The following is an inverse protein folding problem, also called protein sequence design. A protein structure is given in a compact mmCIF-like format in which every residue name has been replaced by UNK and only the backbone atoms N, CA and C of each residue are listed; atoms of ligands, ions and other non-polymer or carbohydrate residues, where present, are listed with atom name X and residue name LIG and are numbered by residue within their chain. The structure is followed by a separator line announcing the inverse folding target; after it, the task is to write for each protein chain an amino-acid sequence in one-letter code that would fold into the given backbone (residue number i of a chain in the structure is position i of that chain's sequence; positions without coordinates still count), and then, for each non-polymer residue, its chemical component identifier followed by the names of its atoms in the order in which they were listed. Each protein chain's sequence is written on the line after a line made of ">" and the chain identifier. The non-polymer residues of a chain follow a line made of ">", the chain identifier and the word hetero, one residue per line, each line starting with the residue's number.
data_IF_395827024440
#
_entry.id   IF_395827024440
#
_cell.length_a   1.000
_cell.length_b   1.000
_cell.length_c   1.000
_cell.angle_alpha   90.00
_cell.angle_beta   90.00
_cell.angle_gamma   90.00
#
_symmetry.space_group_name_H-M   'P 1'
#
loop_
_entity.id
_entity.type
_entity.pdbx_description
1 polymer ?
#
# COMPACT_ATOMS: atom_id res chain seq x y z
N UNK A 1 8.49 19.68 5.26
CA UNK A 1 9.15 18.71 5.09
C UNK A 1 8.40 17.54 4.30
N UNK A 2 7.08 17.32 4.12
CA UNK A 2 6.49 16.38 3.31
C UNK A 2 6.52 16.15 1.84
N UNK A 3 7.00 18.12 1.13
CA UNK A 3 7.55 18.05 -0.24
C UNK A 3 8.44 17.34 -0.44
N UNK A 4 9.67 17.38 -0.02
CA UNK A 4 10.71 16.84 0.26
C UNK A 4 10.94 15.24 0.31
N UNK A 5 10.13 14.89 0.89
CA UNK A 5 9.66 12.99 0.69
C UNK A 5 8.70 12.97 -0.48
N UNK A 6 7.85 13.57 -0.77
CA UNK A 6 6.86 12.98 -2.20
C UNK A 6 7.90 13.40 -3.46
N UNK A 7 9.23 14.43 -3.48
CA UNK A 7 9.74 14.48 -4.32
C UNK A 7 10.68 13.64 -4.29
N UNK A 8 11.32 12.79 -3.72
CA UNK A 8 12.31 11.88 -3.59
C UNK A 8 11.44 10.99 -4.14
N UNK A 9 10.25 10.34 -3.71
CA UNK A 9 9.36 9.05 -4.24
C UNK A 9 9.26 9.15 -5.66
N UNK A 10 9.09 10.71 -6.11
CA UNK A 10 9.07 10.74 -7.55
C UNK A 10 10.15 10.49 -8.46
N UNK A 11 11.50 10.79 -7.64
CA UNK A 11 12.73 10.56 -8.23
C UNK A 11 12.92 9.27 -8.29
N UNK A 12 12.89 8.36 -7.11
CA UNK A 12 12.79 6.82 -7.25
C UNK A 12 12.26 6.17 -8.07
N UNK A 13 10.61 6.53 -8.33
CA UNK A 13 10.06 5.76 -9.16
C UNK A 13 10.33 6.27 -10.47
N UNK A 14 10.44 7.42 -10.58
CA UNK A 14 11.41 8.00 -12.31
C UNK A 14 12.55 6.80 -12.52
N UNK A 15 13.38 6.90 -11.59
CA UNK A 15 14.54 5.90 -11.83
C UNK A 15 14.52 4.44 -11.92
N UNK A 16 13.59 3.65 -11.21
CA UNK A 16 13.67 1.98 -11.15
C UNK A 16 12.83 1.87 -12.43
N UNK A 17 11.60 2.88 -13.03
CA UNK A 17 11.25 2.89 -14.07
C UNK A 17 11.99 2.71 -15.53
N UNK A 18 13.04 3.75 -15.57
CA UNK A 18 13.94 4.01 -16.27
C UNK A 18 15.10 2.89 -16.68
N UNK A 19 15.59 1.91 -15.09
CA UNK A 19 16.22 0.98 -15.13
C UNK A 19 15.71 -0.13 -16.21
N UNK A 20 14.16 -0.33 -15.66
CA UNK A 20 13.46 -1.74 -16.28
C UNK A 20 13.22 -1.08 -18.19
N UNK A 21 12.87 -0.26 -18.27
CA UNK A 21 12.97 -0.09 -19.42
C UNK A 21 14.30 0.03 -20.48
N UNK A 22 15.32 0.34 -19.52
CA UNK A 22 16.64 0.17 -20.38
C UNK A 22 17.25 -1.14 -20.09
N UNK A 23 16.88 -2.24 -19.27
CA UNK A 23 17.04 -3.72 -19.33
C UNK A 23 16.22 -4.08 -20.10
N UNK A 24 15.25 -3.62 -20.41
CA UNK A 24 14.09 -4.68 -21.72
C UNK A 24 14.53 -4.62 -23.06
N UNK A 25 15.18 -3.42 -23.14
CA UNK A 25 15.84 -3.05 -23.85
C UNK A 25 17.25 -3.16 -24.28
N UNK A 26 17.57 -3.85 -23.55
CA UNK A 26 18.88 -4.69 -23.58
C UNK A 26 18.99 -5.94 -23.75
N UNK A 27 17.62 -6.45 -22.94
CA UNK A 27 17.18 -7.69 -23.18
C UNK A 27 16.77 -8.10 -24.67
N UNK A 28 16.04 -7.12 -25.36
CA UNK A 28 15.49 -7.38 -26.40
C UNK A 28 16.01 -7.28 -27.82
N UNK A 29 17.58 -6.43 -27.60
CA UNK A 29 18.51 -7.07 -28.79
C UNK A 29 19.12 -7.96 -28.47
N UNK A 30 19.05 -8.95 -29.12
CA UNK A 30 19.40 -9.90 -29.34
C UNK A 30 21.19 -9.82 -29.41
N UNK A 31 21.11 -11.26 -30.00
CA UNK A 31 22.59 -11.47 -30.38
C UNK A 31 23.17 -10.65 -31.21
N UNK A 32 22.50 -10.52 -32.38
CA UNK A 32 23.27 -9.71 -33.31
C UNK A 32 23.86 -8.47 -33.55
N UNK A 33 23.96 -7.57 -32.09
CA UNK A 33 24.79 -6.43 -31.81
C UNK A 33 25.66 -6.86 -31.00
N UNK A 34 26.70 -6.06 -31.42
CA UNK A 34 28.29 -5.75 -30.65
C UNK A 34 27.80 -5.39 -28.96
N UNK A 35 28.59 -5.96 -28.04
CA UNK A 35 27.88 -5.68 -27.18
C UNK A 35 28.17 -4.24 -26.24
N UNK A 36 29.28 -3.48 -26.75
CA UNK A 36 29.03 -1.80 -27.06
C UNK A 36 28.16 -1.42 -27.41
N UNK A 37 27.27 -1.36 -28.46
CA UNK A 37 26.49 -1.09 -29.27
C UNK A 37 24.99 -1.47 -28.37
N UNK A 38 25.01 -2.57 -27.90
CA UNK A 38 23.61 -2.61 -26.69
C UNK A 38 24.31 -1.85 -25.53
N UNK A 39 24.98 -1.79 -24.84
CA UNK A 39 24.99 -1.25 -23.42
C UNK A 39 24.72 0.63 -23.80
N UNK A 40 25.23 0.93 -25.18
CA UNK A 40 25.06 2.78 -25.20
C UNK A 40 23.94 2.73 -25.79
N UNK A 41 23.20 1.49 -26.55
CA UNK A 41 21.11 1.63 -27.05
C UNK A 41 20.48 1.48 -25.10
N UNK A 42 21.11 0.83 -24.69
CA UNK A 42 20.19 0.47 -23.76
C UNK A 42 20.16 2.09 -22.13
N UNK A 43 21.50 2.43 -22.41
CA UNK A 43 21.58 3.87 -21.86
C UNK A 43 21.20 4.84 -22.01
N UNK A 44 20.89 5.01 -24.10
CA UNK A 44 20.34 6.10 -24.49
C UNK A 44 18.93 5.80 -23.94
N UNK A 45 18.22 4.64 -24.26
CA UNK A 45 17.08 4.62 -23.79
C UNK A 45 16.49 4.73 -22.61
N UNK A 46 17.02 4.32 -21.50
CA UNK A 46 16.91 4.65 -20.10
C UNK A 46 16.93 6.24 -19.88
N UNK A 47 17.96 6.89 -20.33
CA UNK A 47 17.99 8.58 -20.28
C UNK A 47 17.04 8.94 -20.57
N UNK A 48 16.28 8.37 -22.04
CA UNK A 48 15.78 8.95 -22.53
C UNK A 48 13.68 8.83 -21.75
N UNK A 49 13.98 7.33 -21.35
CA UNK A 49 12.41 6.85 -20.41
C UNK A 49 12.12 8.06 -19.27
N UNK A 50 13.57 8.06 -18.30
CA UNK A 50 13.74 8.65 -16.97
C UNK A 50 13.41 10.09 -17.53
N UNK A 51 13.44 11.01 -18.86
CA UNK A 51 13.44 12.31 -19.21
C UNK A 51 12.05 12.41 -19.40
N UNK A 52 11.31 11.46 -20.50
CA UNK A 52 9.92 11.58 -20.60
C UNK A 52 9.31 11.35 -19.53
N UNK A 53 9.58 10.51 -18.60
CA UNK A 53 8.46 10.50 -17.24
C UNK A 53 8.92 11.77 -16.41
N UNK A 54 10.12 12.01 -16.35
CA UNK A 54 10.31 13.19 -15.47
C UNK A 54 9.42 13.89 -16.08
N UNK A 55 9.36 14.71 -17.49
CA UNK A 55 8.52 15.44 -17.84
C UNK A 55 7.06 15.14 -17.97
N UNK A 56 6.60 14.22 -17.72
CA UNK A 56 4.82 13.53 -17.80
C UNK A 56 4.51 14.10 -15.93
N UNK A 57 5.34 13.51 -15.19
CA UNK A 57 5.50 13.54 -13.84
C UNK A 57 5.15 15.27 -13.59
N UNK A 58 6.15 16.14 -13.94
CA UNK A 58 6.04 17.53 -13.82
C UNK A 58 5.09 18.17 -14.78
N UNK A 59 4.31 17.42 -15.39
CA UNK A 59 2.83 18.03 -16.14
C UNK A 59 1.55 17.48 -15.60
N UNK A 60 2.12 16.54 -14.86
CA UNK A 60 0.88 16.35 -13.64
C UNK A 60 0.86 16.90 -12.39
N UNK A 61 1.88 17.15 -12.09
CA UNK A 61 2.28 17.96 -10.83
C UNK A 61 1.54 19.70 -10.74
N UNK A 62 1.63 19.82 -12.55
CA UNK A 62 0.98 21.34 -12.62
C UNK A 62 -0.39 21.38 -12.46
N UNK A 63 -0.76 20.10 -13.06
CA UNK A 63 -2.43 19.69 -12.89
C UNK A 63 -2.84 19.80 -11.87
N UNK A 64 -1.92 19.03 -11.14
CA UNK A 64 -2.38 18.62 -9.28
C UNK A 64 -2.97 19.98 -9.20
N UNK A 65 -3.83 20.97 -9.46
CA UNK A 65 -4.92 22.01 -8.68
C UNK A 65 -4.71 21.04 -7.67
N UNK A 66 -5.02 21.45 -6.09
CA UNK A 66 -5.67 21.21 -4.68
C UNK A 66 -6.63 20.87 -5.50
N UNK A 67 -7.35 19.35 -5.35
CA UNK A 67 -8.73 19.05 -5.47
C UNK A 67 -8.80 19.18 -4.04
N UNK A 68 -9.98 19.50 -3.93
CA UNK A 68 -10.39 19.96 -1.94
C UNK A 68 -10.29 18.55 -1.98
N UNK A 69 -9.79 17.76 -1.05
CA UNK A 69 -9.94 16.72 -0.50
C UNK A 69 -11.46 17.14 0.13
N UNK A 70 -12.57 16.48 -0.17
CA UNK A 70 -13.58 15.99 1.16
C UNK A 70 -13.36 16.06 2.10
N UNK A 71 -12.64 16.55 2.99
CA UNK A 71 -12.39 16.37 4.56
C UNK A 71 -13.85 15.47 4.65
N UNK A 72 -14.15 14.26 4.06
CA UNK A 72 -15.06 13.27 5.20
C UNK A 72 -15.62 14.02 5.99
N UNK A 73 -16.73 14.88 5.99
CA UNK A 73 -17.57 15.19 7.16
C UNK A 73 -17.73 14.36 8.53
N UNK A 74 -16.87 13.99 9.29
CA UNK A 74 -16.56 13.37 10.09
C UNK A 74 -17.98 13.37 11.36
N UNK A 75 -18.77 13.71 10.86
CA UNK A 75 -19.93 14.17 11.86
C UNK A 75 -19.85 13.21 12.66
N UNK A 76 -19.62 13.23 13.94
CA UNK A 76 -19.76 12.33 15.06
C UNK A 76 -20.95 11.44 14.58
N UNK A 77 -20.75 9.98 14.35
CA UNK A 77 -21.39 8.77 14.29
C UNK A 77 -21.84 8.53 15.83
N UNK A 78 -22.81 9.67 16.43
CA UNK A 78 -23.33 9.32 17.21
C UNK A 78 -23.67 7.79 17.78
N UNK A 79 -23.12 6.48 18.27
CA UNK A 79 -23.30 5.31 18.49
C UNK A 79 -24.45 5.45 19.17
N UNK A 80 -25.54 5.76 19.56
CA UNK A 80 -26.43 5.34 19.97
C UNK A 80 -26.56 3.62 19.26
N UNK A 81 -25.77 2.34 20.10
CA UNK A 81 -25.86 1.46 20.26
C UNK A 81 -27.44 1.20 21.00
N UNK A 82 -28.19 1.63 20.26
CA UNK A 82 -29.57 1.01 20.80
C UNK A 82 -28.87 -0.28 20.10
N UNK A 83 -29.11 -1.31 21.51
CA UNK A 83 -28.82 -2.83 20.94
C UNK A 83 -29.75 -2.77 19.91
N UNK A 84 -28.83 -3.48 18.59
CA UNK A 84 -29.39 -4.12 17.21
C UNK A 84 -29.88 -5.48 17.80
N UNK A 85 -30.80 -5.60 18.14
CA UNK A 85 -31.25 -6.57 18.37
C UNK A 85 -31.71 -7.81 16.96
N UNK A 86 -30.62 -8.58 16.13
CA UNK A 86 -30.59 -9.03 15.29
C UNK A 86 -31.83 -10.33 15.17
N UNK A 87 -32.98 -9.69 15.64
CA UNK A 87 -33.86 -11.07 15.25
C UNK A 87 -34.07 -10.72 13.97
N UNK A 88 -33.27 -11.58 13.53
CA UNK A 88 -33.55 -12.30 11.92
C UNK A 88 -34.21 -13.29 11.88
N UNK A 89 -35.60 -12.71 11.64
CA UNK A 89 -36.95 -13.36 10.74
C UNK A 89 -37.04 -13.37 9.58
N UNK A 90 -36.01 -14.03 8.51
CA UNK A 90 -36.01 -14.06 7.14
C UNK A 90 -37.21 -14.10 6.57
N UNK A 91 -38.13 -13.87 6.41
CA UNK A 91 -39.76 -14.03 5.38
C UNK A 91 -38.63 -14.33 4.68
N UNK A 92 -39.38 -15.44 3.34
CA UNK A 92 -38.16 -15.28 1.94
C UNK A 92 -39.20 -14.75 1.10
N UNK A 93 -38.83 -13.54 1.36
CA UNK A 93 -39.56 -12.77 0.39
C UNK A 93 -38.61 -11.33 -0.67
N UNK A 94 -37.38 -12.21 -1.47
CA UNK A 94 -37.16 -11.26 -2.45
C UNK A 94 -36.94 -9.78 -2.38
N UNK A 95 -35.47 -9.20 -1.88
CA UNK A 95 -35.20 -8.15 -2.24
C UNK A 95 -34.38 -8.07 -3.22
N UNK A 96 -35.39 -7.39 -4.20
CA UNK A 96 -35.04 -6.95 -5.19
C UNK A 96 -33.89 -5.89 -5.57
N UNK A 97 -33.04 -5.82 -5.32
CA UNK A 97 -31.73 -5.40 -5.93
C UNK A 97 -32.32 -4.87 -7.77
N UNK A 98 -33.62 -3.77 -7.52
CA UNK A 98 -33.22 -2.72 -9.06
C UNK A 98 -32.32 -2.06 -8.78
N UNK A 99 -31.44 -1.47 -9.73
CA UNK A 99 -30.93 -0.86 -10.78
C UNK A 99 -30.76 0.08 -10.45
N UNK A 100 -29.85 0.08 -10.27
CA UNK A 100 -28.94 1.93 -10.43
C UNK A 100 -27.44 2.29 -10.37
N UNK A 101 -26.53 1.47 -11.38
CA UNK A 101 -25.07 1.19 -11.64
C UNK A 101 -24.98 1.32 -13.36
N UNK A 102 -25.57 2.41 -13.79
CA UNK A 102 -25.85 2.27 -15.32
C UNK A 102 -24.26 3.83 -15.60
N UNK A 103 -22.86 3.29 -14.82
CA UNK A 103 -22.32 4.21 -15.24
C UNK A 103 -20.94 2.83 -15.78
N UNK A 104 -20.64 2.33 -16.76
CA UNK A 104 -20.30 2.08 -17.91
C UNK A 104 -18.30 1.39 -16.89
N UNK A 105 -18.45 0.42 -16.26
CA UNK A 105 -17.48 -0.57 -15.86
C UNK A 105 -16.93 -0.87 -17.32
N UNK A 106 -16.34 -0.38 -18.03
CA UNK A 106 -15.72 -1.11 -19.13
C UNK A 106 -14.54 -1.85 -18.67
N UNK A 107 -14.66 -2.83 -18.17
CA UNK A 107 -13.68 -4.38 -18.31
C UNK A 107 -13.06 -4.03 -19.11
N UNK A 108 -11.68 -3.52 -18.91
CA UNK A 108 -10.76 -4.20 -20.25
C UNK A 108 -10.49 -5.43 -20.18
N UNK A 109 -10.36 -5.99 -21.50
CA UNK A 109 -9.83 -7.40 -22.01
C UNK A 109 -8.89 -7.95 -21.08
N UNK A 110 -8.15 -7.29 -20.36
CA UNK A 110 -6.92 -7.31 -19.61
C UNK A 110 -7.24 -8.10 -18.13
N UNK A 111 -8.67 -8.28 -17.61
CA UNK A 111 -9.03 -8.83 -16.68
C UNK A 111 -9.60 -10.46 -17.01
N UNK A 112 -9.45 -10.93 -17.98
CA UNK A 112 -9.61 -12.11 -18.59
C UNK A 112 -8.55 -12.84 -18.26
N UNK A 113 -8.51 -13.08 -17.02
CA UNK A 113 -7.66 -14.56 -16.30
C UNK A 113 -8.51 -15.44 -17.00
N UNK A 114 -8.55 -16.21 -17.57
CA UNK A 114 -8.86 -17.54 -18.33
C UNK A 114 -8.83 -18.65 -16.98
N UNK A 115 -9.74 -18.72 -15.72
CA UNK A 115 -9.63 -19.50 -14.93
C UNK A 115 -10.75 -20.59 -16.06
N UNK A 116 -9.86 -21.91 -15.98
CA UNK A 116 -11.00 -22.87 -16.66
C UNK A 116 -11.66 -23.50 -16.01
N UNK A 117 -12.80 -23.04 -16.58
CA UNK A 117 -13.90 -23.66 -16.36
C UNK A 117 -14.34 -25.33 -16.28
N UNK A 118 -14.11 -25.25 -14.65
CA UNK A 118 -14.18 -26.59 -14.10
C UNK A 118 -15.53 -26.43 -13.73
N UNK A 119 -16.84 -27.17 -14.03
CA UNK A 119 -18.06 -27.30 -13.53
C UNK A 119 -17.85 -28.07 -11.94
N UNK A 120 -17.13 -27.98 -11.01
CA UNK A 120 -17.12 -27.66 -9.32
C UNK A 120 -18.59 -27.54 -9.20
N UNK A 121 -19.46 -28.31 -8.59
CA UNK A 121 -20.73 -28.80 -8.44
C UNK A 121 -21.02 -28.95 -6.78
N UNK A 122 -19.92 -28.95 -6.29
CA UNK A 122 -19.72 -28.92 -4.66
C UNK A 122 -19.38 -27.61 -4.68
N UNK A 123 -20.44 -27.30 -3.77
CA UNK A 123 -20.47 -25.60 -2.68
C UNK A 123 -18.76 -25.70 -1.71
N UNK A 124 -18.20 -25.21 -2.04
CA UNK A 124 -16.87 -24.84 -1.35
C UNK A 124 -17.62 -24.87 0.24
N UNK A 125 -17.90 -26.01 1.10
CA UNK A 125 -18.07 -26.18 2.10
C UNK A 125 -16.91 -25.94 3.29
N UNK A 126 -16.62 -24.20 3.91
CA UNK A 126 -15.59 -24.09 4.26
C UNK A 126 -15.92 -24.70 5.90
N UNK A 127 -15.97 -26.09 6.20
CA UNK A 127 -15.68 -26.27 7.34
C UNK A 127 -15.10 -26.58 8.45
N UNK A 128 -13.39 -25.89 7.39
CA UNK A 128 -12.18 -25.52 8.08
C UNK A 128 -12.14 -24.55 9.03
N UNK A 129 -13.03 -23.34 9.16
CA UNK A 129 -13.36 -22.25 10.36
C UNK A 129 -12.67 -22.85 11.85
N UNK A 130 -12.16 -23.05 12.13
CA UNK A 130 -11.69 -22.56 13.26
C UNK A 130 -12.11 -22.52 14.25
N UNK A 131 -13.06 -24.19 14.41
CA UNK A 131 -13.73 -24.78 15.86
C UNK A 131 -12.86 -25.19 16.45
N UNK A 132 -11.49 -25.61 16.99
CA UNK A 132 -11.04 -26.29 17.65
C UNK A 132 -9.55 -25.38 17.35
N UNK A 133 -9.40 -24.34 17.43
CA UNK A 133 -7.41 -24.04 17.42
C UNK A 133 -7.13 -24.67 19.43
N UNK A 134 -6.34 -25.49 19.54
CA UNK A 134 -5.92 -26.03 20.64
C UNK A 134 -5.34 -25.07 21.37
N UNK A 135 -4.96 -25.27 22.47
CA UNK A 135 -4.29 -24.19 23.30
C UNK A 135 -3.27 -23.92 23.43
N UNK A 136 -2.30 -24.47 22.63
CA UNK A 136 -1.34 -24.45 22.16
C UNK A 136 -0.72 -24.04 20.71
N UNK A 137 -2.30 -23.36 20.14
CA UNK A 137 -1.82 -23.13 18.56
C UNK A 137 -0.89 -21.70 18.82
N UNK A 138 -0.19 -21.57 18.44
CA UNK A 138 0.90 -20.67 18.81
C UNK A 138 0.54 -19.16 18.00
N UNK A 139 -0.06 -19.56 16.68
CA UNK A 139 -0.87 -18.30 15.75
C UNK A 139 -1.67 -17.53 16.67
N UNK A 140 -1.14 -16.48 17.73
CA UNK A 140 -1.62 -15.46 17.63
C UNK A 140 -3.07 -15.09 17.95
N UNK A 141 -3.25 -15.34 18.97
CA UNK A 141 -4.19 -14.80 20.21
C UNK A 141 -3.95 -13.31 20.69
N UNK A 142 -3.65 -12.56 19.25
CA UNK A 142 -3.28 -10.70 19.55
C UNK A 142 -5.15 -9.95 19.77
N UNK A 143 -5.90 -10.45 19.54
CA UNK A 143 -7.71 -10.07 19.24
C UNK A 143 -8.17 -11.36 19.81
N UNK A 144 -7.48 -11.86 21.47
CA UNK A 144 -8.63 -12.38 22.29
C UNK A 144 -9.60 -11.46 23.27
N UNK A 145 -10.87 -11.08 22.51
CA UNK A 145 -11.99 -9.80 23.26
C UNK A 145 -12.03 -10.02 24.97
N UNK A 146 -11.48 -11.20 25.04
CA UNK A 146 -11.32 -11.40 26.84
C UNK A 146 -10.13 -10.83 27.68
N UNK A 147 -9.00 -10.48 26.29
CA UNK A 147 -7.57 -10.12 26.98
C UNK A 147 -7.61 -8.61 26.27
N UNK A 148 -7.95 -8.45 25.12
CA UNK A 148 -8.26 -6.86 24.63
C UNK A 148 -8.13 -5.82 25.90
N UNK A 149 -7.37 -4.67 26.46
CA UNK A 149 -7.61 -3.49 27.27
C UNK A 149 -8.91 -3.17 26.78
N UNK A 150 -9.79 -2.53 27.37
CA UNK A 150 -10.97 -1.64 26.87
C UNK A 150 -10.12 -0.37 26.31
N UNK A 151 -11.25 0.36 25.86
CA UNK A 151 -10.53 1.73 24.66
C UNK A 151 -10.14 3.02 26.02
N UNK A 152 -10.77 2.85 26.85
CA UNK A 152 -10.55 3.24 28.43
C UNK A 152 -8.81 3.55 28.76
N UNK A 153 -8.89 1.82 29.29
CA UNK A 153 -7.50 1.57 29.64
C UNK A 153 -6.14 1.83 28.69
N UNK A 154 -6.78 1.75 27.05
CA UNK A 154 -5.56 1.91 26.34
C UNK A 154 -5.16 3.24 26.26
N UNK A 155 -6.23 3.87 26.20
CA UNK A 155 -5.84 5.46 26.59
C UNK A 155 -5.15 6.17 27.48
N UNK A 156 -5.61 5.91 28.67
CA UNK A 156 -5.11 5.68 29.87
C UNK A 156 -3.22 5.22 29.98
N UNK A 157 -3.16 4.62 29.31
CA UNK A 157 -1.84 3.73 28.69
C UNK A 157 -0.81 4.63 27.72
N UNK A 158 -1.58 5.59 27.12
CA UNK A 158 -0.68 5.90 25.99
C UNK A 158 -0.84 7.09 26.86
N UNK A 159 -1.79 8.14 27.48
CA UNK A 159 -1.76 9.32 28.30
C UNK A 159 -0.45 9.33 29.88
N UNK A 160 -0.10 8.20 29.71
CA UNK A 160 0.31 7.54 31.27
C UNK A 160 2.50 7.28 30.25
N UNK A 161 2.24 6.59 29.28
CA UNK A 161 3.47 6.54 28.45
C UNK A 161 3.83 8.19 27.60
N UNK A 162 3.20 8.69 27.57
CA UNK A 162 3.55 10.40 27.04
C UNK A 162 4.16 11.19 28.51
N UNK A 163 3.18 11.45 29.09
CA UNK A 163 3.65 11.83 30.32
C UNK A 163 5.41 10.86 31.33
N UNK A 164 5.48 9.64 31.44
CA UNK A 164 6.21 8.85 31.71
C UNK A 164 7.47 8.61 30.55
N UNK A 165 7.17 9.21 29.52
CA UNK A 165 8.44 9.39 28.34
C UNK A 165 9.30 11.02 29.13
N UNK A 166 10.17 10.84 30.07
CA UNK A 166 11.15 12.46 30.24
C UNK A 166 11.23 12.56 28.85
N UNK A 167 11.57 13.77 28.86
CA UNK A 167 12.06 14.37 27.57
C UNK A 167 13.46 14.00 27.54
N UNK A 168 13.64 12.90 26.30
CA UNK A 168 15.02 12.07 26.26
C UNK A 168 15.93 12.63 25.99
N UNK A 169 16.64 13.38 27.29
CA UNK A 169 17.97 14.14 27.59
C UNK A 169 19.20 13.26 26.79
N UNK A 170 19.25 13.17 25.89
CA UNK A 170 20.33 12.51 24.84
C UNK A 170 20.07 11.97 24.30
N UNK A 171 18.61 11.84 23.50
CA UNK A 171 18.36 11.56 22.24
C UNK A 171 19.60 11.61 21.23
N UNK A 172 21.21 11.14 21.41
CA UNK A 172 21.65 11.38 20.20
C UNK A 172 20.99 11.58 18.98
N UNK A 173 20.96 12.93 17.85
CA UNK A 173 19.95 13.06 17.53
C UNK A 173 20.39 12.17 15.94
N UNK A 174 19.32 11.36 16.03
CA UNK A 174 19.57 10.14 14.75
C UNK A 174 20.06 11.32 13.49
N UNK A 175 19.82 12.45 13.29
CA UNK A 175 20.41 12.90 12.20
C UNK A 175 22.19 13.06 12.63
N UNK A 176 22.26 13.03 13.30
CA UNK A 176 24.10 12.81 13.93
C UNK A 176 24.66 11.44 13.36
N UNK A 177 23.93 10.48 13.87
CA UNK A 177 24.67 9.47 14.03
C UNK A 177 24.24 8.90 12.04
N UNK A 178 23.58 9.27 11.51
CA UNK A 178 23.53 9.14 10.21
C UNK A 178 24.53 9.73 9.15
N UNK A 179 24.29 10.97 9.71
CA UNK A 179 25.73 12.00 9.26
C UNK A 179 26.83 10.99 9.42
N UNK A 180 27.47 10.58 11.08
CA UNK A 180 28.62 9.51 10.82
C UNK A 180 28.68 8.61 10.20
N UNK A 181 27.84 7.53 10.05
CA UNK A 181 27.38 6.45 8.96
C UNK A 181 27.85 6.76 7.44
N UNK A 182 27.04 8.03 7.22
CA UNK A 182 27.50 8.16 5.69
C UNK A 182 28.69 9.18 5.43
N UNK A 183 29.65 9.66 6.39
CA UNK A 183 30.83 9.48 5.92
C UNK A 183 31.94 8.86 6.37
N UNK A 184 31.45 7.67 7.11
CA UNK A 184 32.25 6.46 7.18
C UNK A 184 31.76 5.48 5.77
N UNK A 185 30.90 5.51 5.17
CA UNK A 185 30.64 5.33 3.74
C UNK A 185 31.44 5.62 2.71
N UNK A 186 31.20 7.08 2.72
CA UNK A 186 32.22 7.58 1.63
C UNK A 186 33.33 7.61 2.11
N UNK A 187 34.24 7.61 2.76
CA UNK A 187 35.40 7.37 2.89
C UNK A 187 36.30 5.53 2.55
N UNK A 188 34.81 5.19 2.64
CA UNK A 188 35.46 3.03 2.77
C UNK A 188 35.44 3.24 0.73
N UNK A 189 34.56 4.21 0.00
CA UNK A 189 34.49 3.77 -1.12
C UNK A 189 35.40 4.74 -2.33
N UNK A 190 36.65 5.15 -1.55
CA UNK A 190 37.46 5.77 -2.09
C UNK A 190 39.04 4.92 -1.63
#
# INVERSE_FOLDING_TARGET
>A
MIERIETNVDRAASALLAGAVGYAIYASLGSAFSQVQRTAGAAIAATFAYLLCRRALRFVATHRARRPIVIFDLRKIESEIEELVLTHRVAPDELLLTDAVSEELILTDADRLETPRQPLVDPLVLDDILAEMGPDARVVRLFDPKMMPSPGQLRSRIDNHLEKTPPTAGASDASQALADALAELRRSLR
#
